data_IF_484860631251
#
_entry.id   IF_484860631251
#
_cell.length_a   1.000
_cell.length_b   1.000
_cell.length_c   1.000
_cell.angle_alpha   90.00
_cell.angle_beta   90.00
_cell.angle_gamma   90.00
#
_symmetry.space_group_name_H-M   'P 1'
#
loop_
_entity.id
_entity.type
_entity.pdbx_description
1 polymer ?
#
# COMPACT_ATOMS: atom_id res chain seq x y z
N UNK A 1 -0.36 23.48 10.86
CA UNK A 1 -0.12 22.11 10.08
C UNK A 1 -1.60 21.83 9.81
N UNK A 2 -2.28 20.97 8.81
CA UNK A 2 -3.80 20.50 9.03
C UNK A 2 -3.23 19.13 9.82
N UNK A 3 -3.29 18.05 9.99
CA UNK A 3 -2.69 17.16 10.41
C UNK A 3 -3.62 15.94 9.62
N UNK A 4 -2.75 15.41 8.52
CA UNK A 4 -3.82 14.40 7.56
C UNK A 4 -3.76 13.32 7.72
N UNK A 5 -2.72 13.03 8.83
CA UNK A 5 -2.51 10.91 8.85
C UNK A 5 -3.83 10.56 9.56
N UNK A 6 -5.09 11.48 9.90
CA UNK A 6 -6.05 10.75 10.14
C UNK A 6 -7.05 10.73 8.85
N UNK A 7 -6.72 11.92 8.01
CA UNK A 7 -7.87 11.83 7.00
C UNK A 7 -7.41 10.09 6.31
N UNK A 8 -5.90 10.14 6.10
CA UNK A 8 -5.49 9.42 4.87
C UNK A 8 -5.58 8.06 5.74
N UNK A 9 -5.57 7.87 7.14
CA UNK A 9 -5.95 6.30 7.60
C UNK A 9 -7.59 6.15 7.93
N UNK A 10 -8.58 7.25 7.44
CA UNK A 10 -10.13 7.15 7.35
C UNK A 10 -10.34 6.83 5.63
N UNK A 11 -9.05 7.09 4.91
CA UNK A 11 -9.73 7.53 3.43
C UNK A 11 -8.80 5.38 3.04
N UNK A 12 -8.10 4.99 3.46
CA UNK A 12 -7.23 3.85 3.54
C UNK A 12 -7.86 2.64 3.95
N UNK A 13 -8.74 3.28 5.02
CA UNK A 13 -9.84 2.12 5.68
C UNK A 13 -11.05 2.20 5.30
N UNK A 14 -11.82 2.97 4.41
CA UNK A 14 -13.04 3.47 3.79
C UNK A 14 -12.77 1.90 2.39
N UNK A 15 -11.56 2.21 1.71
CA UNK A 15 -11.66 1.95 0.44
C UNK A 15 -10.84 0.42 0.41
N UNK A 16 -10.17 0.53 0.87
CA UNK A 16 -8.75 -0.86 1.31
C UNK A 16 -9.08 -1.62 2.60
N UNK A 17 -8.68 -2.95 2.64
CA UNK A 17 -8.45 -4.17 3.41
C UNK A 17 -7.13 -4.25 2.93
N UNK A 18 -6.56 -5.02 4.55
CA UNK A 18 -5.11 -5.97 4.28
C UNK A 18 -5.61 -7.31 3.66
N UNK A 19 -4.92 -7.77 2.61
CA UNK A 19 -4.70 -9.33 1.72
C UNK A 19 -3.32 -9.40 1.52
N UNK A 20 -3.64 -10.85 0.76
CA UNK A 20 -2.51 -11.65 0.67
C UNK A 20 -2.19 -11.90 -0.60
N UNK A 21 -1.12 -11.89 -1.31
CA UNK A 21 -0.37 -11.82 -2.40
C UNK A 21 -1.20 -12.79 -3.35
N UNK A 22 -1.92 -13.37 -3.04
CA UNK A 22 -3.06 -14.02 -4.13
C UNK A 22 -4.25 -13.37 -4.15
N UNK A 23 -4.73 -12.63 -3.04
CA UNK A 23 -5.92 -11.76 -3.49
C UNK A 23 -6.02 -10.55 -3.50
N UNK A 24 -4.70 -9.50 -3.54
CA UNK A 24 -4.89 -8.29 -3.26
C UNK A 24 -5.09 -7.57 -4.62
N UNK A 25 -6.00 -6.56 -4.80
CA UNK A 25 -6.34 -5.75 -6.10
C UNK A 25 -5.06 -5.12 -6.44
N UNK A 26 -3.95 -4.66 -5.19
CA UNK A 26 -2.89 -3.56 -5.89
C UNK A 26 -2.12 -4.33 -4.48
N UNK A 27 -0.60 -4.56 -5.16
CA UNK A 27 0.76 -4.83 -4.73
C UNK A 27 1.71 -3.79 -5.12
N UNK A 28 1.58 -3.43 -3.92
CA UNK A 28 2.53 -1.48 -4.09
C UNK A 28 3.47 -1.61 -2.65
N UNK A 29 4.77 -1.10 -3.42
CA UNK A 29 5.73 -0.48 -2.43
C UNK A 29 4.58 0.49 -1.74
N UNK A 30 6.03 0.60 -0.41
CA UNK A 30 5.84 2.36 0.69
C UNK A 30 5.56 3.13 -0.95
N UNK A 31 6.37 3.21 -1.58
CA UNK A 31 6.65 4.32 -2.41
C UNK A 31 5.78 4.65 -3.14
N UNK A 32 5.37 3.65 -3.95
CA UNK A 32 4.02 3.68 -5.02
C UNK A 32 3.06 3.83 -4.01
N UNK A 33 3.07 3.78 -3.09
CA UNK A 33 1.23 3.41 -1.87
C UNK A 33 1.37 5.22 -1.64
N UNK A 34 2.39 5.79 -1.24
CA UNK A 34 2.64 7.48 -1.17
C UNK A 34 1.97 8.21 -2.54
N UNK A 35 2.82 7.40 -3.52
CA UNK A 35 2.41 8.29 -4.35
C UNK A 35 0.49 8.23 -5.12
N UNK A 36 0.85 6.97 -4.45
CA UNK A 36 -0.93 7.05 -5.00
C UNK A 36 -1.76 7.81 -3.78
N UNK A 37 -1.42 8.23 -2.88
CA UNK A 37 -2.24 9.17 -1.57
C UNK A 37 -2.18 10.26 -1.86
N UNK A 38 -0.93 10.75 -2.42
CA UNK A 38 -0.55 12.11 -3.22
C UNK A 38 -1.49 13.18 -4.17
N UNK A 39 -1.94 11.50 -5.13
CA UNK A 39 -3.01 11.94 -5.94
C UNK A 39 -4.52 12.92 -5.40
N UNK A 40 -4.47 12.73 -4.26
CA UNK A 40 -5.57 12.46 -3.37
C UNK A 40 -5.59 13.49 -2.20
N UNK A 41 -4.36 13.77 -1.62
CA UNK A 41 -3.44 14.31 -0.68
C UNK A 41 -2.37 15.17 -0.85
N UNK A 42 -2.47 16.43 -0.60
CA UNK A 42 -1.34 17.47 -0.55
C UNK A 42 0.39 16.20 -0.59
N UNK A 43 0.86 16.43 -1.49
CA UNK A 43 2.44 16.34 -1.68
C UNK A 43 3.09 16.29 -0.42
N UNK A 44 3.65 15.04 -0.04
CA UNK A 44 4.35 15.17 1.53
C UNK A 44 3.62 15.74 2.57
N UNK A 45 2.52 15.20 2.50
CA UNK A 45 1.52 15.26 3.72
C UNK A 45 1.77 14.21 4.46
N UNK A 46 2.59 13.16 4.50
CA UNK A 46 2.89 12.07 5.29
C UNK A 46 3.77 11.77 4.41
N UNK A 47 4.47 10.77 5.44
CA UNK A 47 6.32 9.95 4.97
C UNK A 47 5.89 8.74 5.08
N UNK A 48 7.27 7.82 4.53
CA UNK A 48 7.19 6.54 4.80
C UNK A 48 7.30 6.27 6.17
N UNK A 49 7.50 6.47 7.21
CA UNK A 49 7.11 6.29 8.62
C UNK A 49 5.47 5.94 8.86
N UNK A 50 4.78 7.51 8.62
CA UNK A 50 3.74 7.47 9.00
C UNK A 50 2.94 6.57 8.05
N UNK A 51 2.97 6.09 7.16
CA UNK A 51 2.61 5.40 6.06
C UNK A 51 3.09 4.29 6.76
N UNK A 52 4.16 3.48 7.61
CA UNK A 52 3.67 2.49 8.32
C UNK A 52 3.36 2.04 9.14
N UNK A 53 3.14 3.35 10.09
CA UNK A 53 2.65 3.29 11.61
C UNK A 53 0.85 2.96 11.13
N UNK A 54 0.45 3.86 10.42
CA UNK A 54 -1.04 3.90 9.97
C UNK A 54 -1.41 2.48 9.49
N UNK A 55 -0.62 1.78 8.36
CA UNK A 55 -0.51 0.40 7.71
C UNK A 55 -0.54 -0.89 9.05
N UNK A 56 0.32 -0.17 9.33
CA UNK A 56 0.88 -1.33 11.09
C UNK A 56 -0.92 -1.72 12.11
N UNK A 57 -1.19 0.05 12.04
CA UNK A 57 -2.32 0.06 12.94
C UNK A 57 -3.65 -0.48 12.02
N UNK A 58 -3.73 -0.45 11.06
CA UNK A 58 -4.77 -0.91 10.30
C UNK A 58 -4.68 -2.35 10.07
N UNK A 59 -3.23 -3.27 10.63
CA UNK A 59 -3.70 -4.95 10.46
C UNK A 59 -3.08 -5.09 9.57
N UNK A 60 -2.50 -4.00 8.60
CA UNK A 60 -1.61 -4.49 7.24
C UNK A 60 0.14 -5.06 7.52
N UNK A 61 0.33 -5.96 6.91
CA UNK A 61 1.95 -6.07 7.07
C UNK A 61 2.84 -6.27 5.79
N UNK A 62 3.84 -5.84 5.46
CA UNK A 62 4.76 -5.76 4.75
C UNK A 62 4.59 -7.48 4.30
N UNK A 63 4.56 -7.35 3.11
CA UNK A 63 4.38 -9.22 2.39
C UNK A 63 6.12 -9.46 1.87
N UNK A 64 6.42 -10.54 1.99
CA UNK A 64 7.81 -10.29 0.99
C UNK A 64 7.49 -11.00 -0.40
N UNK A 65 7.51 -10.21 -1.71
CA UNK A 65 7.36 -10.72 -2.92
C UNK A 65 8.63 -11.01 -3.51
N UNK A 66 8.90 -12.30 -4.48
CA UNK A 66 10.40 -12.65 -4.87
C UNK A 66 9.11 -12.42 -6.60
N UNK A 67 9.96 -11.38 -7.30
CA UNK A 67 10.32 -11.64 -9.00
C UNK A 67 11.30 -12.49 -9.75
N UNK A 68 11.08 -13.58 -10.70
CA UNK A 68 12.24 -13.63 -11.39
C UNK A 68 12.00 -12.89 -12.56
N UNK A 69 12.99 -12.63 -13.42
CA UNK A 69 13.50 -12.27 -14.28
C UNK A 69 13.99 -13.08 -15.34
N UNK A 70 13.21 -13.33 -16.13
CA UNK A 70 14.17 -14.50 -17.32
C UNK A 70 15.25 -13.44 -18.36
N UNK A 71 16.63 -13.93 -17.91
CA UNK A 71 17.55 -13.05 -18.43
C UNK A 71 18.76 -14.31 -18.87
N UNK A 72 19.86 -13.86 -19.12
CA UNK A 72 20.67 -14.81 -19.49
C UNK A 72 21.30 -15.43 -18.36
N UNK A 73 20.75 -14.33 -16.88
CA UNK A 73 21.10 -15.03 -15.78
C UNK A 73 19.94 -15.10 -14.57
N UNK A 74 19.37 -15.67 -14.35
CA UNK A 74 18.39 -16.23 -13.51
C UNK A 74 18.10 -15.45 -11.65
N UNK A 75 17.84 -14.37 -12.31
CA UNK A 75 18.12 -13.18 -11.13
C UNK A 75 16.80 -13.07 -10.51
N UNK A 76 16.49 -13.39 -9.20
CA UNK A 76 15.77 -13.59 -7.96
C UNK A 76 15.37 -12.33 -7.55
N UNK A 77 14.53 -11.27 -7.91
CA UNK A 77 14.97 -9.83 -7.15
C UNK A 77 13.71 -9.86 -5.80
N UNK A 78 14.06 -9.29 -4.90
CA UNK A 78 12.99 -9.73 -3.36
C UNK A 78 12.91 -7.90 -3.04
N UNK A 79 11.28 -7.90 -2.82
CA UNK A 79 11.01 -6.62 -2.86
C UNK A 79 9.83 -6.57 -1.45
N UNK A 80 9.84 -5.75 -1.06
CA UNK A 80 8.22 -5.84 0.16
C UNK A 80 7.45 -5.01 -0.35
N UNK A 81 5.57 -5.81 -0.30
CA UNK A 81 5.22 -4.81 -0.99
C UNK A 81 4.08 -4.64 0.02
N UNK A 82 3.05 -4.00 0.15
CA UNK A 82 1.64 -3.68 0.74
C UNK A 82 0.41 -4.24 -0.15
N UNK A 83 -0.23 -5.32 0.36
CA UNK A 83 -1.29 -5.85 -0.30
C UNK A 83 -2.85 -5.22 -0.32
N UNK A 84 -3.39 -4.68 -0.40
CA UNK A 84 -4.21 -3.82 -0.53
C UNK A 84 -5.33 -4.67 -1.58
N UNK A 85 -6.19 -4.72 -0.67
CA UNK A 85 -7.95 -5.41 -1.86
C UNK A 85 -8.93 -4.35 -1.27
N UNK A 86 -9.66 -3.58 -2.42
CA UNK A 86 -10.65 -3.21 -2.87
C UNK A 86 -11.81 -3.41 -2.61
N UNK A 87 -12.45 -2.41 -1.16
CA UNK A 87 -13.73 -2.58 -0.74
C UNK A 87 -14.63 -2.52 -2.07
N UNK A 88 -15.14 -3.42 -2.91
CA UNK A 88 -15.99 -3.07 -3.58
C UNK A 88 -17.13 -2.98 -3.04
N UNK A 89 -17.43 -1.44 -2.86
CA UNK A 89 -19.17 -0.82 -2.82
C UNK A 89 -19.56 -0.65 -3.80
N UNK A 90 -19.91 -2.42 -4.00
CA UNK A 90 -21.31 -2.35 -4.77
C UNK A 90 -22.68 -2.39 -4.21
N UNK A 91 -22.88 -0.67 -3.94
CA UNK A 91 -24.30 -0.06 -4.00
C UNK A 91 -24.69 -0.27 -5.34
N UNK A 92 -25.77 -1.46 -5.31
CA UNK A 92 -26.82 -1.55 -6.15
C UNK A 92 -27.33 -0.52 -6.09
#
# INVERSE_FOLDING_TARGET
MIDTKPQVTAFLRSNFKSSTLEHATHKLSSSALLSLLFNVFPEDSIDDYDLFDILTTLGYKPLKQSSTSEGKEETVYISFVWCLEEISNTSV
#
